data_IF_652078559240
#
_entry.id   IF_652078559240
#
_cell.length_a   1.000
_cell.length_b   1.000
_cell.length_c   1.000
_cell.angle_alpha   90.00
_cell.angle_beta   90.00
_cell.angle_gamma   90.00
#
_symmetry.space_group_name_H-M   'P 1'
#
loop_
_entity.id
_entity.type
_entity.pdbx_description
1 polymer ?
#
# COMPACT_ATOMS: atom_id res chain seq x y z
N UNK A 1 -33.56 19.83 2.39
CA UNK A 1 -33.17 19.13 1.05
C UNK A 1 -32.58 17.56 1.29
N UNK A 2 -32.88 16.38 0.53
CA UNK A 2 -32.03 15.57 1.24
C UNK A 2 -31.08 15.56 -0.23
N UNK A 3 -29.69 15.42 0.14
CA UNK A 3 -28.91 15.55 -1.06
C UNK A 3 -28.95 14.04 -1.22
N UNK A 4 -28.68 13.47 -2.94
CA UNK A 4 -28.27 12.18 -3.47
C UNK A 4 -27.80 11.40 -2.60
N UNK A 5 -27.44 10.51 -1.91
CA UNK A 5 -27.05 9.32 -1.31
C UNK A 5 -25.57 9.54 -1.78
N UNK A 6 -25.12 9.79 -2.82
CA UNK A 6 -24.04 9.29 -3.93
C UNK A 6 -22.89 11.12 -3.66
N UNK A 7 -23.89 11.52 -3.10
CA UNK A 7 -23.01 13.60 -2.91
C UNK A 7 -22.69 13.10 -1.72
N UNK A 8 -23.17 12.80 -0.96
CA UNK A 8 -23.33 12.90 0.63
C UNK A 8 -21.42 11.52 1.12
N UNK A 9 -21.62 10.05 0.22
CA UNK A 9 -20.40 9.51 0.16
C UNK A 9 -19.30 9.93 -0.41
N UNK A 10 -19.28 10.83 -1.55
CA UNK A 10 -18.14 11.42 -1.69
C UNK A 10 -17.39 12.30 -0.99
N UNK A 11 -18.98 13.22 -0.32
CA UNK A 11 -18.14 14.09 0.93
C UNK A 11 -17.30 13.08 2.03
N UNK A 12 -17.75 12.32 2.44
CA UNK A 12 -17.22 11.31 3.46
C UNK A 12 -15.79 10.54 3.25
N UNK A 13 -15.49 10.51 2.13
CA UNK A 13 -14.78 10.02 1.84
C UNK A 13 -13.79 11.00 1.46
N UNK A 14 -14.07 12.36 1.21
CA UNK A 14 -13.12 13.37 1.41
C UNK A 14 -12.68 13.60 2.71
N UNK A 15 -13.50 13.60 3.77
CA UNK A 15 -13.39 13.97 5.17
C UNK A 15 -12.47 12.59 5.53
N UNK A 16 -12.55 11.74 5.15
CA UNK A 16 -11.89 10.38 5.99
C UNK A 16 -10.41 10.48 5.29
N UNK A 17 -10.44 10.78 3.94
CA UNK A 17 -8.97 11.20 2.94
C UNK A 17 -8.14 12.14 3.81
N UNK A 18 -8.59 13.87 4.27
CA UNK A 18 -8.74 14.96 4.61
C UNK A 18 -7.86 14.21 6.14
N UNK A 19 -8.64 13.24 6.70
CA UNK A 19 -8.00 13.19 8.51
C UNK A 19 -6.69 11.56 8.17
N UNK A 20 -6.53 11.22 7.24
CA UNK A 20 -5.68 10.48 6.80
C UNK A 20 -4.35 10.90 6.51
N UNK A 21 -4.60 11.88 5.59
CA UNK A 21 -2.93 13.24 5.35
C UNK A 21 -3.16 13.80 7.03
N UNK A 22 -3.81 14.10 7.89
CA UNK A 22 -3.44 14.27 8.98
C UNK A 22 -2.99 13.50 10.08
N UNK A 23 -3.04 12.04 9.42
CA UNK A 23 -2.48 10.80 10.34
C UNK A 23 -3.42 11.00 12.11
N UNK A 24 -4.91 11.71 11.56
CA UNK A 24 -5.79 11.31 12.57
C UNK A 24 -6.61 10.30 12.12
N UNK A 25 -6.23 8.75 12.14
CA UNK A 25 -6.65 7.74 11.84
C UNK A 25 -7.98 7.69 12.87
N UNK A 26 -8.39 7.86 13.88
CA UNK A 26 -9.54 7.83 15.12
C UNK A 26 -10.53 8.98 14.06
N UNK A 27 -10.00 9.92 14.15
CA UNK A 27 -11.65 10.70 13.24
C UNK A 27 -11.70 10.01 11.89
N UNK A 28 -10.58 9.76 10.85
CA UNK A 28 -11.40 8.74 9.80
C UNK A 28 -12.23 7.37 10.47
N UNK A 29 -12.01 6.69 11.72
CA UNK A 29 -12.82 5.97 11.72
C UNK A 29 -14.21 6.12 12.25
N UNK A 30 -14.30 7.40 12.95
CA UNK A 30 -15.87 7.67 13.66
C UNK A 30 -16.45 8.21 12.09
N UNK A 31 -15.56 9.04 11.68
CA UNK A 31 -16.41 9.24 10.36
C UNK A 31 -16.79 8.07 9.20
N UNK A 32 -15.97 7.30 8.93
CA UNK A 32 -16.52 5.58 8.53
C UNK A 32 -17.42 5.05 9.52
N UNK A 33 -17.51 5.04 11.23
CA UNK A 33 -18.73 4.93 11.47
C UNK A 33 -19.70 5.38 11.94
N UNK A 34 -20.16 6.61 11.44
CA UNK A 34 -21.12 7.53 11.04
C UNK A 34 -21.73 7.37 9.68
N UNK A 35 -21.17 6.94 8.81
CA UNK A 35 -21.65 6.33 7.19
C UNK A 35 -22.42 5.68 7.53
N UNK A 36 -22.11 3.94 8.50
CA UNK A 36 -22.73 2.77 8.85
C UNK A 36 -23.88 3.14 9.67
N UNK A 37 -23.93 4.40 10.50
CA UNK A 37 -25.00 4.88 11.64
C UNK A 37 -26.00 5.30 10.97
N UNK A 38 -25.92 5.79 9.33
CA UNK A 38 -26.85 6.58 8.86
C UNK A 38 -27.07 5.39 7.89
N UNK A 39 -27.17 4.35 7.77
CA UNK A 39 -27.70 3.24 7.14
C UNK A 39 -27.15 3.39 5.82
N UNK A 40 -25.82 3.92 5.01
CA UNK A 40 -25.25 3.93 3.95
C UNK A 40 -24.22 2.70 4.01
N UNK A 41 -24.17 1.82 2.78
CA UNK A 41 -22.98 0.98 2.25
C UNK A 41 -21.95 1.65 1.98
N UNK A 42 -20.68 1.45 3.00
CA UNK A 42 -19.50 2.02 2.37
C UNK A 42 -19.12 1.51 1.08
N UNK A 43 -18.68 1.85 0.01
CA UNK A 43 -18.18 1.91 -1.29
C UNK A 43 -16.78 1.57 -1.10
N UNK A 44 -15.95 1.09 -2.30
CA UNK A 44 -14.89 1.23 -2.58
C UNK A 44 -14.23 1.99 -2.10
N UNK A 45 -14.76 3.15 -2.16
CA UNK A 45 -13.48 4.50 -2.32
C UNK A 45 -13.63 5.05 -0.69
N UNK A 46 -14.74 4.91 -0.12
CA UNK A 46 -14.81 5.23 1.25
C UNK A 46 -14.12 4.13 2.18
N UNK A 47 -14.03 2.78 1.72
CA UNK A 47 -13.50 1.76 2.44
C UNK A 47 -11.79 1.86 2.12
N UNK A 48 -11.56 2.14 0.81
CA UNK A 48 -9.94 2.64 0.55
C UNK A 48 -9.09 3.85 1.73
N UNK A 49 -9.97 4.83 1.53
CA UNK A 49 -10.32 6.19 2.50
C UNK A 49 -9.33 5.88 3.36
N UNK A 50 -10.54 4.77 4.13
CA UNK A 50 -10.53 4.20 5.51
C UNK A 50 -9.28 3.38 5.91
N UNK A 51 -9.08 2.74 4.77
CA UNK A 51 -7.50 1.91 4.92
C UNK A 51 -5.86 2.38 4.69
N UNK A 52 -6.14 3.51 3.97
CA UNK A 52 -5.48 4.75 4.07
C UNK A 52 -4.95 5.30 5.09
N UNK A 53 -6.19 5.60 5.23
CA UNK A 53 -6.22 6.47 6.99
C UNK A 53 -5.20 6.14 7.94
N UNK A 54 -5.58 4.58 8.01
CA UNK A 54 -5.36 3.16 9.04
C UNK A 54 -4.24 3.19 8.91
N UNK A 55 -3.41 3.12 7.20
CA UNK A 55 -2.11 2.86 6.86
C UNK A 55 -1.26 4.18 7.65
N UNK A 56 -1.52 5.14 7.65
CA UNK A 56 -0.77 6.56 7.81
C UNK A 56 -1.04 6.37 9.31
N UNK A 57 -1.59 6.14 10.15
CA UNK A 57 -1.84 5.97 11.55
C UNK A 57 -1.14 4.71 12.20
N UNK A 58 -0.39 4.16 11.46
CA UNK A 58 0.52 2.87 11.92
C UNK A 58 -0.55 1.72 12.69
N UNK A 59 -1.74 1.59 11.75
CA UNK A 59 -3.05 0.87 12.43
C UNK A 59 -3.20 -0.35 11.89
N UNK A 60 -2.35 -1.05 11.26
CA UNK A 60 -1.65 -1.93 10.04
C UNK A 60 -2.89 -3.50 10.07
N UNK A 61 -3.22 -3.42 11.33
CA UNK A 61 -4.19 -4.56 11.83
C UNK A 61 -5.46 -4.01 11.55
N UNK A 62 -5.79 -3.44 11.85
CA UNK A 62 -7.17 -2.45 11.27
C UNK A 62 -7.57 -2.85 10.07
N UNK A 63 -6.21 -2.28 9.35
CA UNK A 63 -6.33 -1.70 7.89
C UNK A 63 -6.61 -3.17 6.95
N UNK A 64 -6.32 -4.26 7.23
CA UNK A 64 -5.98 -5.45 7.21
C UNK A 64 -7.50 -5.70 7.02
N UNK A 65 -7.85 -5.85 8.34
CA UNK A 65 -9.65 -5.85 8.72
C UNK A 65 -10.50 -5.31 7.85
N UNK A 66 -10.64 -4.35 7.91
CA UNK A 66 -11.23 -3.61 7.21
C UNK A 66 -11.04 -3.85 5.29
N UNK A 67 -9.83 -4.91 5.03
CA UNK A 67 -10.06 -5.37 3.72
C UNK A 67 -10.38 -6.39 3.22
N UNK A 68 -10.51 -7.16 4.32
CA UNK A 68 -10.64 -8.36 4.66
C UNK A 68 -12.18 -8.51 4.51
N UNK A 69 -13.14 -7.20 5.47
CA UNK A 69 -14.21 -7.20 5.77
C UNK A 69 -14.79 -6.32 3.87
N UNK A 70 -14.24 -6.32 3.42
CA UNK A 70 -14.36 -5.57 1.80
C UNK A 70 -15.39 -7.13 1.23
N UNK A 71 -14.53 -8.35 1.18
CA UNK A 71 -14.69 -9.44 0.15
C UNK A 71 -16.38 -9.96 1.33
N UNK A 72 -16.44 -10.02 2.67
CA UNK A 72 -17.06 -10.62 3.35
C UNK A 72 -18.57 -10.00 2.83
N UNK A 73 -18.84 -8.52 2.65
CA UNK A 73 -19.52 -7.84 2.18
C UNK A 73 -19.60 -7.24 0.67
N UNK A 74 -19.02 -8.49 -0.17
CA UNK A 74 -18.96 -8.40 -1.39
C UNK A 74 -19.25 -7.51 -2.09
N UNK A 75 -17.95 -6.37 -1.31
CA UNK A 75 -17.54 -5.69 -2.17
C UNK A 75 -15.90 -6.06 -2.65
N UNK A 76 -15.98 -6.55 -3.90
CA UNK A 76 -14.49 -6.11 -4.66
C UNK A 76 -13.63 -5.36 -4.42
N UNK A 77 -12.37 -5.68 -3.91
CA UNK A 77 -11.19 -4.85 -3.26
C UNK A 77 -10.27 -4.60 -5.13
N UNK A 78 -10.05 -2.92 -5.09
CA UNK A 78 -9.45 -3.12 -6.38
C UNK A 78 -7.95 -3.09 -6.20
N UNK A 79 -7.54 -2.43 -7.29
CA UNK A 79 -6.10 -2.07 -7.32
C UNK A 79 -5.24 -1.49 -6.17
N UNK A 80 -6.47 -0.01 -5.54
CA UNK A 80 -6.23 0.70 -4.77
C UNK A 80 -6.52 0.29 -3.07
N UNK A 81 -6.94 -0.64 -3.15
CA UNK A 81 -7.74 -1.35 -1.55
C UNK A 81 -5.60 -2.89 -1.97
N UNK A 82 -5.86 -3.39 -2.34
CA UNK A 82 -4.80 -4.02 -2.43
C UNK A 82 -3.39 -3.38 -2.10
N UNK A 83 -3.56 -2.10 -2.99
CA UNK A 83 -2.50 -1.24 -2.75
C UNK A 83 -1.91 -0.57 -0.97
N UNK A 84 -3.28 -0.08 -0.65
CA UNK A 84 -3.96 0.34 0.60
C UNK A 84 -2.92 -0.72 1.85
N UNK A 85 -3.65 -2.00 1.39
CA UNK A 85 -3.43 -3.34 2.68
C UNK A 85 -1.80 -3.74 2.41
N UNK A 86 -1.11 -3.88 1.28
CA UNK A 86 0.26 -3.67 1.07
C UNK A 86 0.93 -2.66 1.97
N UNK A 87 0.76 -1.37 1.67
CA UNK A 87 1.14 -0.56 2.22
C UNK A 87 0.85 -0.57 4.02
N UNK A 88 -0.28 -0.76 4.32
CA UNK A 88 -0.34 -1.47 5.74
C UNK A 88 0.59 -2.54 6.29
N UNK A 89 0.41 -3.78 5.27
CA UNK A 89 1.73 -4.62 6.11
C UNK A 89 3.06 -3.87 6.12
N UNK A 90 3.50 -3.19 4.93
CA UNK A 90 4.92 -2.60 5.18
C UNK A 90 5.03 -1.40 6.52
N UNK A 91 3.92 -1.46 6.68
CA UNK A 91 4.13 -0.67 8.21
C UNK A 91 4.17 -1.25 9.18
N UNK A 92 3.84 -2.39 9.40
CA UNK A 92 3.65 -3.47 10.61
C UNK A 92 4.40 -4.85 10.23
N UNK A 93 5.45 -4.62 9.24
CA UNK A 93 6.59 -5.34 9.00
C UNK A 93 5.98 -6.59 8.92
N UNK A 94 4.75 -6.75 8.20
CA UNK A 94 3.85 -8.41 8.19
C UNK A 94 4.56 -8.78 6.12
N UNK A 95 6.19 -8.62 5.97
CA UNK A 95 6.40 -8.90 4.44
C UNK A 95 5.84 -10.03 4.03
N UNK A 96 5.74 -11.48 4.50
CA UNK A 96 4.70 -12.29 4.33
C UNK A 96 3.17 -12.24 3.74
N UNK A 97 2.61 -11.61 4.07
CA UNK A 97 1.23 -10.83 3.87
C UNK A 97 1.19 -10.21 2.74
N UNK A 98 1.80 -8.73 2.58
CA UNK A 98 2.40 -8.13 1.28
C UNK A 98 2.61 -9.00 0.53
N UNK A 99 3.39 -9.94 0.20
CA UNK A 99 3.79 -10.68 -0.66
C UNK A 99 2.48 -11.24 -1.28
N UNK A 100 2.02 -12.42 -0.34
CA UNK A 100 0.71 -13.28 -0.39
C UNK A 100 -0.65 -11.79 -1.11
N UNK A 101 -0.36 -11.06 -0.72
CA UNK A 101 -1.43 -9.61 -1.53
C UNK A 101 -1.15 -9.35 -2.50
N UNK A 102 0.21 -9.12 -3.12
CA UNK A 102 0.81 -8.95 -4.44
C UNK A 102 0.43 -9.78 -5.47
N UNK A 103 0.41 -11.13 -4.64
CA UNK A 103 0.18 -12.38 -5.51
C UNK A 103 -1.33 -12.62 -5.49
N UNK A 104 -1.96 -12.41 -4.91
CA UNK A 104 -3.43 -12.41 -5.23
C UNK A 104 -4.05 -11.07 -6.53
N UNK A 105 -3.35 -10.00 -6.41
CA UNK A 105 -3.60 -9.07 -7.46
C UNK A 105 -3.41 -9.92 -8.75
N UNK A 106 -2.33 -9.87 -8.72
CA UNK A 106 -1.50 -10.68 -9.89
C UNK A 106 -2.78 -12.10 -10.60
N UNK A 107 -3.19 -12.66 -9.83
CA UNK A 107 -4.09 -14.09 -10.00
C UNK A 107 -4.82 -13.51 -10.80
N UNK A 108 -5.90 -12.22 -9.90
CA UNK A 108 -6.81 -11.45 -10.48
C UNK A 108 -6.86 -10.41 -12.00
N UNK A 109 -5.75 -10.56 -11.99
CA UNK A 109 -5.13 -9.74 -13.29
C UNK A 109 -5.04 -8.55 -13.16
N UNK A 110 -4.76 -8.15 -11.30
CA UNK A 110 -5.07 -6.75 -10.97
C UNK A 110 -3.61 -6.33 -11.34
N UNK A 111 -3.10 -5.09 -12.24
CA UNK A 111 -1.72 -4.48 -12.60
C UNK A 111 -0.80 -4.26 -10.71
N UNK A 112 -0.01 -4.65 -10.98
CA UNK A 112 0.71 -4.33 -9.69
C UNK A 112 1.61 -2.71 -9.98
N UNK A 113 1.17 -1.64 -9.21
CA UNK A 113 1.31 -0.27 -9.91
C UNK A 113 2.99 0.15 -8.85
N UNK A 114 3.81 1.18 -9.22
CA UNK A 114 5.14 1.53 -8.25
C UNK A 114 4.83 1.95 -6.97
N UNK A 115 3.52 2.19 -6.43
CA UNK A 115 3.36 2.46 -4.85
C UNK A 115 3.25 1.21 -4.35
N UNK A 116 2.70 0.25 -4.93
CA UNK A 116 2.55 -1.38 -4.96
C UNK A 116 3.77 -2.15 -4.21
N UNK A 117 4.41 -1.62 -5.77
CA UNK A 117 5.95 -2.19 -5.72
C UNK A 117 6.79 -1.95 -4.85
N UNK A 118 6.96 -0.20 -4.39
CA UNK A 118 7.72 0.35 -2.74
C UNK A 118 7.55 0.03 -1.76
N UNK A 119 5.94 -0.20 -1.83
CA UNK A 119 5.75 -0.94 -0.25
C UNK A 119 5.96 -2.31 0.36
N UNK A 120 5.92 -2.53 -1.14
CA UNK A 120 6.60 -4.20 -0.79
C UNK A 120 7.89 -4.61 -0.40
N UNK A 121 8.51 -3.85 -1.15
CA UNK A 121 10.47 -4.29 -1.10
C UNK A 121 10.47 -3.51 0.03
N UNK A 122 9.70 -2.12 0.76
CA UNK A 122 9.97 -1.53 1.84
C UNK A 122 9.75 -2.66 2.86
N UNK A 123 8.85 -2.94 3.22
CA UNK A 123 7.75 -4.22 4.14
C UNK A 123 9.04 -5.04 3.63
N UNK A 124 9.30 -6.00 2.95
CA UNK A 124 10.88 -6.84 2.90
C UNK A 124 11.84 -6.74 3.85
N UNK A 125 12.62 -5.12 2.88
CA UNK A 125 13.76 -4.13 3.89
C UNK A 125 13.42 -3.76 5.16
N UNK A 126 12.54 -3.91 5.40
CA UNK A 126 12.13 -3.15 7.27
C UNK A 126 11.92 -4.70 8.20
N UNK A 127 11.40 -5.84 7.41
CA UNK A 127 11.81 -7.13 8.04
C UNK A 127 13.16 -7.73 7.96
N UNK A 128 14.22 -7.42 7.34
CA UNK A 128 15.41 -8.34 7.07
C UNK A 128 15.60 -8.75 5.99
N UNK A 129 14.57 -8.92 4.66
CA UNK A 129 13.91 -9.81 3.97
C UNK A 129 14.78 -9.12 2.64
N UNK A 130 16.53 -9.44 2.74
CA UNK A 130 16.72 -8.88 1.44
C UNK A 130 16.51 -9.64 0.55
N UNK A 131 16.72 -10.84 0.04
CA UNK A 131 16.37 -11.79 -0.97
C UNK A 131 14.75 -11.65 -1.55
N UNK A 132 14.07 -11.67 -1.02
CA UNK A 132 12.52 -10.91 -1.12
C UNK A 132 12.49 -9.55 -1.46
N UNK A 133 12.62 -8.94 -0.53
CA UNK A 133 13.72 -7.50 -1.37
C UNK A 133 13.98 -7.19 -2.67
N UNK A 134 14.86 -8.01 -2.95
CA UNK A 134 15.58 -7.84 -4.28
C UNK A 134 15.08 -8.74 -5.33
N UNK A 135 13.64 -9.60 -4.95
CA UNK A 135 12.96 -10.18 -5.75
C UNK A 135 11.94 -9.75 -6.16
N UNK A 136 11.09 -8.60 -5.26
CA UNK A 136 10.58 -7.47 -5.57
C UNK A 136 10.68 -6.60 -6.27
N UNK A 137 11.89 -5.87 -6.53
CA UNK A 137 12.71 -5.49 -6.95
C UNK A 137 12.77 -5.40 -8.82
N UNK A 138 13.32 -6.44 -8.64
CA UNK A 138 14.26 -7.37 -9.91
C UNK A 138 12.18 -7.68 -10.95
N UNK A 139 11.33 -7.85 -9.92
CA UNK A 139 9.84 -8.23 -10.82
C UNK A 139 9.40 -7.09 -11.20
N UNK A 140 9.46 -5.72 -10.14
CA UNK A 140 9.32 -4.48 -10.99
C UNK A 140 9.59 -4.21 -12.09
N UNK A 141 10.95 -4.34 -12.04
CA UNK A 141 11.60 -4.35 -13.55
C UNK A 141 10.53 -5.17 -14.90
N UNK A 142 10.95 -6.71 -14.27
CA UNK A 142 10.54 -7.43 -15.53
C UNK A 142 8.60 -6.67 -15.73
N UNK A 143 8.30 -6.23 -15.12
CA UNK A 143 6.52 -5.31 -15.23
C UNK A 143 6.90 -4.29 -16.13
N UNK A 144 7.72 -4.04 -16.74
CA UNK A 144 7.99 -2.31 -17.15
C UNK A 144 8.05 -1.49 -16.22
N UNK A 145 7.87 -1.44 -14.88
CA UNK A 145 8.03 -0.34 -13.97
C UNK A 145 9.44 -0.06 -13.65
N UNK A 146 9.28 1.77 -13.94
CA UNK A 146 10.73 1.63 -13.27
C UNK A 146 10.69 1.84 -11.86
N UNK A 147 11.87 1.16 -10.85
CA UNK A 147 12.27 1.37 -9.82
C UNK A 147 12.77 2.85 -9.54
N UNK A 148 11.86 3.76 -8.59
CA UNK A 148 12.10 5.19 -8.15
C UNK A 148 12.99 4.93 -6.87
N UNK A 149 14.08 5.84 -6.31
CA UNK A 149 14.70 6.08 -5.22
C UNK A 149 13.97 5.30 -4.17
N UNK A 150 13.03 5.51 -3.74
CA UNK A 150 12.51 4.67 -2.69
C UNK A 150 12.26 3.07 -2.77
N UNK A 151 12.76 2.44 -3.61
CA UNK A 151 12.34 1.22 -4.31
C UNK A 151 13.88 1.15 -4.01
N UNK A 152 14.91 1.45 -4.55
CA UNK A 152 16.62 0.97 -4.33
C UNK A 152 16.40 1.03 -3.30
N UNK A 153 16.69 2.37 -2.63
CA UNK A 153 16.69 3.16 -1.16
C UNK A 153 16.50 1.85 0.09
N UNK A 154 14.64 1.29 -0.25
CA UNK A 154 14.44 0.23 0.56
C UNK A 154 15.19 -1.48 -0.11
N UNK A 155 15.64 -1.36 -0.78
CA UNK A 155 16.22 -2.77 -1.32
C UNK A 155 17.95 -2.46 -0.76
N UNK A 156 18.58 -1.36 -1.08
CA UNK A 156 19.41 -1.25 -0.37
C UNK A 156 19.76 -1.44 1.04
N UNK A 157 19.01 -0.84 1.61
CA UNK A 157 18.55 -0.96 3.25
C UNK A 157 19.01 -2.58 3.65
N UNK A 158 17.51 -3.09 2.73
CA UNK A 158 17.51 -4.71 3.05
C UNK A 158 18.87 -5.53 2.79
N UNK A 159 19.51 -4.81 1.58
CA UNK A 159 20.96 -6.16 1.60
C UNK A 159 21.86 -5.63 2.76
N UNK A 160 21.89 -4.04 3.25
CA UNK A 160 22.55 -3.75 4.39
C UNK A 160 22.40 -4.36 5.87
N UNK A 161 21.02 -4.98 5.99
CA UNK A 161 20.39 -5.56 7.00
C UNK A 161 21.16 -6.79 7.21
N UNK A 162 20.86 -7.57 5.47
CA UNK A 162 21.47 -8.79 5.41
C UNK A 162 23.03 -8.96 5.36
N UNK A 163 23.67 -8.39 5.62
CA UNK A 163 25.16 -7.91 6.27
C UNK A 163 25.52 -8.87 3.83
N UNK A 164 24.79 -8.22 2.77
CA UNK A 164 25.05 -8.42 1.47
C UNK A 164 25.79 -7.05 0.73
N UNK A 165 26.23 -6.35 1.56
CA UNK A 165 26.79 -5.23 1.06
C UNK A 165 27.88 -4.56 -0.21
N UNK A 166 28.25 -6.14 -0.83
CA UNK A 166 28.28 -6.33 -2.07
C UNK A 166 27.33 -6.11 -3.12
N UNK A 167 26.20 -6.50 -2.89
CA UNK A 167 24.86 -6.08 -3.62
C UNK A 167 24.44 -4.90 -3.35
N UNK A 168 24.53 -4.37 -2.43
CA UNK A 168 24.28 -3.25 -2.07
C UNK A 168 24.52 -2.32 -2.66
N UNK A 169 26.25 -2.53 -3.15
CA UNK A 169 26.95 -1.62 -3.74
C UNK A 169 26.82 -1.82 -5.37
N UNK A 170 26.71 -2.68 -6.07
CA UNK A 170 25.80 -3.25 -7.45
C UNK A 170 24.02 -2.24 -7.40
N UNK A 171 23.07 -2.20 -6.64
CA UNK A 171 22.33 -1.65 -6.55
C UNK A 171 22.41 -0.42 -6.60
N UNK A 172 23.02 0.47 -6.11
CA UNK A 172 23.44 1.58 -5.90
C UNK A 172 24.16 2.53 -7.50
N UNK A 173 25.14 1.68 -8.07
CA UNK A 173 25.48 2.21 -8.87
C UNK A 173 24.29 1.96 -10.21
N UNK A 174 23.38 0.89 -10.27
CA UNK A 174 22.20 0.77 -10.79
C UNK A 174 21.38 2.02 -10.60
N UNK A 175 21.17 2.10 -9.29
CA UNK A 175 20.89 3.36 -9.63
C UNK A 175 21.02 4.68 -10.09
N UNK A 176 22.32 4.90 -9.85
CA UNK A 176 23.09 5.87 -10.38
C UNK A 176 22.96 6.06 -11.78
N UNK A 177 23.20 4.82 -12.75
CA UNK A 177 23.25 4.96 -14.10
C UNK A 177 21.80 4.92 -14.60
N UNK A 178 20.92 4.63 -14.01
CA UNK A 178 19.22 4.66 -14.02
C UNK A 178 18.60 6.12 -14.24
N UNK A 179 19.41 6.90 -12.99
CA UNK A 179 19.28 7.97 -12.91
C UNK A 179 19.88 9.53 -13.42
N UNK A 180 20.79 8.78 -14.39
CA UNK A 180 21.01 10.19 -15.15
C UNK A 180 20.73 10.64 -16.01
N UNK A 181 19.94 10.87 -16.91
CA UNK A 181 19.38 11.49 -18.29
C UNK A 181 20.30 11.18 -19.09
N UNK A 182 20.23 10.47 -19.96
CA UNK A 182 20.97 10.11 -20.90
C UNK A 182 20.89 11.76 -21.84
N UNK A 183 21.62 12.50 -21.91
CA UNK A 183 21.73 13.74 -22.80
C UNK A 183 21.53 13.32 -23.90
#
# INVERSE_FOLDING_TARGET
RQMPCGAELKRCTSLIQGFGRQKLWHKAVEAFSDVIARGHSPDVAVQNALMSALASGLQWSRALSVFSDMSLHAVQPDVISHGAAISACGKGHHWASAIDLALQMQRRGLPLGVVTCSALISACSASGQWVQGLAALAQMKHVGLKPGAIAFGAAISACGRGARWEVALELLRDMQRSSVPHN
#
